data_IF_058070338497
#
_entry.id   IF_058070338497
#
_cell.length_a   1.000
_cell.length_b   1.000
_cell.length_c   1.000
_cell.angle_alpha   90.00
_cell.angle_beta   90.00
_cell.angle_gamma   90.00
#
_symmetry.space_group_name_H-M   'P 1'
#
loop_
_entity.id
_entity.type
_entity.pdbx_description
1 polymer ?
#
# COMPACT_ATOMS: atom_id res chain seq x y z
N UNK A 1 -15.93 -0.11 -1.29
CA UNK A 1 -15.17 -1.08 -0.78
C UNK A 1 -15.84 -2.50 -0.12
N UNK A 2 -15.69 -3.62 -0.51
CA UNK A 2 -16.17 -4.94 0.45
C UNK A 2 -15.50 -4.95 1.48
N UNK A 3 -16.06 -5.47 2.38
CA UNK A 3 -16.13 -5.73 4.10
C UNK A 3 -15.17 -6.52 4.27
N UNK A 4 -14.33 -7.41 3.13
CA UNK A 4 -13.49 -8.30 3.42
C UNK A 4 -12.12 -7.32 3.58
N UNK A 5 -12.11 -6.18 2.88
CA UNK A 5 -10.81 -5.01 2.81
C UNK A 5 -11.33 -3.87 3.89
N UNK A 6 -12.08 -4.01 4.91
CA UNK A 6 -12.59 -3.08 5.75
C UNK A 6 -11.71 -3.44 7.37
N UNK A 7 -11.27 -2.41 7.59
CA UNK A 7 -10.58 -2.68 8.89
C UNK A 7 -11.50 -3.49 10.49
N UNK A 8 -10.69 -4.09 10.79
CA UNK A 8 -11.73 -4.87 11.85
C UNK A 8 -11.48 -4.26 13.57
N UNK A 9 -11.43 -2.91 13.22
CA UNK A 9 -11.22 -1.41 14.99
C UNK A 9 -11.95 -0.38 14.41
N UNK A 10 -11.77 0.24 15.65
CA UNK A 10 -12.24 1.90 15.47
C UNK A 10 -13.67 1.90 14.97
N UNK A 11 -14.52 0.70 15.35
CA UNK A 11 -15.80 0.59 15.47
C UNK A 11 -16.09 0.05 14.08
N UNK A 12 -15.26 -0.70 13.67
CA UNK A 12 -15.85 -1.44 12.21
C UNK A 12 -15.50 -2.93 11.93
N UNK A 13 -16.10 -3.70 11.85
CA UNK A 13 -15.99 -5.06 11.64
C UNK A 13 -15.62 -5.90 10.42
N UNK A 14 -14.76 -5.05 9.77
CA UNK A 14 -14.10 -5.62 8.42
C UNK A 14 -13.21 -7.03 8.54
N UNK A 15 -13.00 -7.87 8.07
CA UNK A 15 -12.21 -8.40 7.87
C UNK A 15 -10.83 -8.10 7.74
N UNK A 16 -10.04 -7.05 7.37
CA UNK A 16 -8.69 -6.53 7.37
C UNK A 16 -7.96 -6.99 6.53
N UNK A 17 -8.48 -7.54 5.14
CA UNK A 17 -8.07 -8.63 4.38
C UNK A 17 -7.64 -7.71 3.03
N UNK A 18 -6.11 -7.74 2.79
CA UNK A 18 -5.53 -6.97 1.79
C UNK A 18 -5.88 -7.59 0.45
N UNK A 19 -6.69 -6.55 -0.56
CA UNK A 19 -7.15 -6.68 -1.80
C UNK A 19 -6.15 -7.62 -2.97
N UNK A 20 -6.64 -8.12 -3.92
CA UNK A 20 -5.84 -8.75 -4.84
C UNK A 20 -5.37 -7.40 -5.56
N UNK A 21 -4.13 -7.07 -6.09
CA UNK A 21 -3.70 -6.16 -7.17
C UNK A 21 -2.70 -6.85 -8.08
N UNK A 22 -2.65 -6.27 -9.19
CA UNK A 22 -2.40 -6.67 -10.55
C UNK A 22 -1.86 -5.26 -11.42
N UNK A 23 -0.96 -5.43 -12.34
CA UNK A 23 -0.35 -4.61 -13.33
C UNK A 23 0.77 -5.06 -14.29
N UNK A 24 0.43 -4.22 -15.35
CA UNK A 24 1.40 -4.71 -16.55
C UNK A 24 1.80 -3.36 -17.25
N UNK A 25 2.06 -3.12 -18.53
CA UNK A 25 2.59 -2.06 -19.15
C UNK A 25 3.85 -1.61 -18.40
N UNK A 26 5.00 -2.58 -17.78
CA UNK A 26 6.12 -2.40 -17.07
C UNK A 26 7.01 -1.07 -17.48
N UNK A 27 7.34 -0.30 -17.83
CA UNK A 27 8.12 0.29 -18.35
C UNK A 27 10.16 -0.16 -18.21
N UNK A 28 10.39 0.33 -19.45
CA UNK A 28 11.78 -0.37 -19.45
C UNK A 28 12.39 0.08 -18.48
N UNK A 29 13.51 -0.76 -17.91
CA UNK A 29 14.74 -0.15 -16.69
C UNK A 29 13.73 -0.29 -15.40
N UNK A 30 12.85 -0.93 -15.43
CA UNK A 30 12.23 -1.24 -13.97
C UNK A 30 12.92 -2.38 -13.31
N UNK A 31 13.01 -2.00 -12.05
CA UNK A 31 14.25 -3.27 -11.03
C UNK A 31 13.14 -3.08 -10.31
N UNK A 32 12.51 -2.28 -9.74
CA UNK A 32 11.48 -2.98 -8.94
C UNK A 32 10.47 -1.97 -8.78
N UNK A 33 9.37 -2.54 -7.87
CA UNK A 33 8.34 -1.82 -7.16
C UNK A 33 8.08 -1.38 -6.01
N UNK A 34 7.24 -0.61 -5.65
CA UNK A 34 6.76 0.09 -4.35
C UNK A 34 4.74 -0.06 -4.72
N UNK A 35 4.18 -0.62 -3.35
CA UNK A 35 2.91 -0.73 -3.58
C UNK A 35 2.42 -0.14 -2.34
N UNK A 36 1.77 1.47 -2.92
CA UNK A 36 1.03 2.24 -1.26
C UNK A 36 -0.47 1.64 -1.49
N UNK A 37 -1.28 1.71 -0.35
CA UNK A 37 -2.13 2.42 -0.45
C UNK A 37 -2.82 4.22 0.73
N UNK A 38 -3.05 4.99 0.27
CA UNK A 38 -3.39 5.65 0.84
C UNK A 38 -4.26 6.56 0.97
N UNK A 39 -4.90 7.33 2.36
CA UNK A 39 -6.24 7.92 2.60
C UNK A 39 -5.92 9.67 2.72
N UNK A 40 -6.09 10.28 1.31
CA UNK A 40 -5.41 12.07 1.80
C UNK A 40 -7.08 12.43 2.42
N UNK A 41 -8.24 11.98 2.29
CA UNK A 41 -9.25 12.50 3.39
C UNK A 41 -9.05 12.73 4.36
N UNK A 42 -8.01 11.40 5.49
CA UNK A 42 -8.03 11.32 6.92
C UNK A 42 -7.92 12.74 7.26
N UNK A 43 -8.71 12.62 8.55
CA UNK A 43 -8.34 14.04 9.73
C UNK A 43 -7.32 14.39 9.88
N UNK A 44 -6.49 14.31 9.68
CA UNK A 44 -4.79 14.44 9.85
C UNK A 44 -3.90 15.61 9.18
N UNK A 45 -3.18 16.24 9.33
CA UNK A 45 -2.28 17.05 8.57
C UNK A 45 -1.85 16.35 7.51
N UNK A 46 -1.89 15.01 7.20
CA UNK A 46 -0.83 14.59 6.41
C UNK A 46 -1.54 13.00 5.63
N UNK A 47 -2.81 12.97 5.74
CA UNK A 47 -3.86 12.13 5.24
C UNK A 47 -3.17 10.72 6.55
N UNK A 48 -3.58 9.22 6.02
CA UNK A 48 -3.05 8.44 6.52
C UNK A 48 -2.64 6.99 5.78
N UNK A 49 -1.33 6.56 5.65
CA UNK A 49 -1.07 5.46 5.09
C UNK A 49 -2.03 4.41 5.81
N UNK A 50 -2.34 3.41 4.77
CA UNK A 50 -3.18 2.32 5.56
C UNK A 50 -1.94 1.03 4.99
N UNK A 51 -1.31 1.18 4.06
CA UNK A 51 -0.12 -0.12 3.50
C UNK A 51 0.61 0.33 2.66
N UNK A 52 2.08 -0.35 3.02
CA UNK A 52 3.43 0.15 2.29
C UNK A 52 4.34 -1.16 2.04
N UNK A 53 4.77 -1.13 0.88
CA UNK A 53 4.91 -2.34 0.61
C UNK A 53 6.23 -2.09 -0.77
N UNK A 54 7.60 -1.98 -0.22
CA UNK A 54 8.74 -1.77 -0.71
C UNK A 54 9.18 -2.96 -1.33
N UNK A 55 10.53 -3.01 -2.42
CA UNK A 55 11.61 -3.69 -2.93
C UNK A 55 10.96 -4.94 -3.68
N UNK A 56 9.50 -4.80 -3.98
CA UNK A 56 8.83 -6.11 -4.81
C UNK A 56 9.72 -6.38 -5.92
N UNK A 57 10.09 -7.61 -6.76
CA UNK A 57 11.00 -7.75 -7.45
C UNK A 57 10.49 -6.61 -9.01
N UNK A 58 11.62 -6.65 -10.04
CA UNK A 58 11.04 -6.53 -11.29
C UNK A 58 10.50 -7.23 -12.00
N UNK A 59 10.21 -8.71 -11.76
CA UNK A 59 9.21 -9.43 -12.11
C UNK A 59 7.59 -9.82 -11.54
N UNK A 60 7.56 -9.00 -10.84
CA UNK A 60 6.38 -9.16 -9.76
C UNK A 60 4.74 -8.37 -10.79
N UNK A 61 4.09 -8.87 -10.73
CA UNK A 61 2.65 -8.57 -11.31
C UNK A 61 1.54 -8.09 -10.57
N UNK A 62 1.75 -9.16 -9.80
CA UNK A 62 0.37 -9.81 -9.07
C UNK A 62 1.03 -9.24 -7.21
N UNK A 63 -0.10 -9.05 -6.58
CA UNK A 63 -0.30 -8.90 -4.92
C UNK A 63 -1.67 -9.78 -4.76
N UNK A 64 -1.25 -11.17 -4.03
CA UNK A 64 -2.92 -11.96 -4.16
C UNK A 64 -3.05 -11.46 -3.10
N UNK A 65 -4.67 -11.74 -2.89
CA UNK A 65 -5.76 -11.46 -1.91
C UNK A 65 -5.06 -11.56 -0.71
N UNK A 66 -4.70 -10.82 0.39
CA UNK A 66 -4.17 -11.02 1.62
C UNK A 66 -2.61 -11.12 2.35
N UNK A 67 -2.25 -10.63 0.60
CA UNK A 67 -0.55 -10.54 1.25
C UNK A 67 -0.32 -9.35 2.30
N UNK A 68 -0.62 -8.57 2.29
CA UNK A 68 -0.57 -7.54 3.65
C UNK A 68 -0.96 -7.85 4.74
N UNK A 69 -1.64 -9.00 4.90
CA UNK A 69 -2.32 -9.47 5.91
C UNK A 69 -1.79 -10.96 6.79
N UNK A 70 -1.35 -11.21 6.11
CA UNK A 70 -1.13 -12.74 6.65
C UNK A 70 -1.54 -14.06 6.00
N UNK A 71 -2.35 -13.83 5.16
CA UNK A 71 -3.14 -14.81 4.02
C UNK A 71 -2.92 -15.50 2.76
N UNK A 72 -2.20 -15.15 2.54
CA UNK A 72 -1.17 -14.87 1.37
C UNK A 72 0.39 -14.31 1.60
N UNK A 73 1.28 -14.83 0.92
CA UNK A 73 2.74 -14.85 0.54
C UNK A 73 3.19 -13.40 0.05
N UNK A 74 4.18 -12.82 0.26
CA UNK A 74 5.00 -12.16 -0.32
C UNK A 74 6.31 -12.22 -1.23
N UNK A 75 6.76 -11.85 -2.16
CA UNK A 75 8.19 -12.10 -2.54
C UNK A 75 8.95 -11.45 -1.28
N UNK A 76 10.16 -12.79 -1.36
CA UNK A 76 11.14 -12.77 -0.15
C UNK A 76 11.97 -10.86 -0.24
N UNK A 77 11.99 -10.59 -0.96
CA UNK A 77 12.45 -9.47 -1.07
C UNK A 77 12.19 -8.28 -0.28
N UNK A 78 10.84 -8.48 -0.32
CA UNK A 78 9.84 -7.29 0.07
C UNK A 78 9.26 -6.92 1.27
N UNK A 79 9.37 -5.92 1.31
CA UNK A 79 9.62 -5.25 2.71
C UNK A 79 8.55 -4.23 3.29
N UNK A 80 7.35 -4.91 3.55
CA UNK A 80 6.36 -4.25 4.63
C UNK A 80 6.74 -2.94 5.42
N UNK A 81 6.01 -2.16 5.42
CA UNK A 81 6.85 -0.39 6.16
C UNK A 81 5.73 -0.04 7.26
N UNK A 82 6.24 0.58 8.15
CA UNK A 82 5.20 1.08 9.36
C UNK A 82 3.99 1.97 8.51
N UNK A 83 2.85 1.99 9.31
CA UNK A 83 1.57 2.35 8.38
C UNK A 83 1.56 3.39 9.50
N UNK A 84 0.45 3.88 9.31
CA UNK A 84 0.19 5.17 10.48
C UNK A 84 -0.91 4.63 11.56
N UNK A 85 -1.19 3.39 11.45
CA UNK A 85 -1.65 2.82 12.42
C UNK A 85 -0.47 1.94 13.57
N UNK A 86 0.65 2.33 13.16
CA UNK A 86 1.98 1.85 14.44
C UNK A 86 2.80 0.93 13.61
N UNK A 87 2.12 0.34 12.63
CA UNK A 87 2.68 -1.19 12.52
C UNK A 87 2.92 -1.29 11.24
N UNK A 88 3.48 -2.46 10.44
CA UNK A 88 3.88 -3.06 9.26
C UNK A 88 2.17 -3.75 8.58
N UNK A 89 2.22 -3.63 7.42
CA UNK A 89 1.20 -4.34 7.25
C UNK A 89 -0.43 -3.90 6.49
N UNK A 90 -0.79 -4.16 6.02
CA UNK A 90 -2.32 -4.05 5.57
C UNK A 90 -3.22 -3.41 6.84
N UNK A 91 -3.95 -2.02 6.68
CA UNK A 91 -4.93 -1.83 7.47
C UNK A 91 -6.03 -1.23 6.83
N UNK A 92 -6.91 -2.13 7.02
CA UNK A 92 -8.22 -1.47 6.32
C UNK A 92 -9.10 -0.17 6.56
N UNK A 93 -9.88 0.57 5.44
CA UNK A 93 -10.91 1.30 5.96
C UNK A 93 -11.72 1.69 7.31
N UNK A 94 -11.46 2.72 7.81
CA UNK A 94 -12.28 2.89 8.93
C UNK A 94 -12.26 4.41 9.01
N UNK A 95 -12.91 5.42 8.30
CA UNK A 95 -13.41 6.64 8.17
C UNK A 95 -14.19 6.79 9.56
N UNK A 96 -14.18 8.39 9.67
CA UNK A 96 -14.83 8.81 11.00
C UNK A 96 -16.29 8.44 10.22
N UNK A 97 -17.47 8.13 11.42
CA UNK A 97 -18.52 7.69 10.57
C UNK A 97 -19.04 9.21 10.37
N UNK A 98 -19.78 8.96 8.95
CA UNK A 98 -20.51 9.89 8.27
C UNK A 98 -19.42 10.77 7.37
N UNK A 99 -18.18 10.38 7.33
CA UNK A 99 -17.89 10.60 6.51
C UNK A 99 -16.91 9.57 5.28
N UNK A 100 -17.51 10.22 3.50
CA UNK A 100 -16.56 9.36 2.66
C UNK A 100 -15.34 9.31 2.66
N UNK A 101 -14.46 8.44 2.21
CA UNK A 101 -12.74 8.78 2.41
C UNK A 101 -12.98 7.64 0.71
N UNK A 102 -11.18 8.18 0.21
CA UNK A 102 -10.91 7.59 -0.92
C UNK A 102 -9.53 6.80 -0.31
N UNK A 103 -9.40 5.30 -1.01
CA UNK A 103 -8.24 4.73 -0.35
C UNK A 103 -7.75 4.26 -2.16
N UNK A 104 -6.30 4.95 -2.22
CA UNK A 104 -5.93 5.03 -3.27
C UNK A 104 -4.80 3.79 -3.27
N UNK A 105 -4.66 3.24 -4.04
CA UNK A 105 -4.09 2.15 -4.19
C UNK A 105 -3.01 2.46 -5.37
N UNK A 106 -1.61 2.60 -5.01
CA UNK A 106 -0.62 2.61 -6.11
C UNK A 106 0.53 1.95 -6.58
N UNK A 107 0.80 1.49 -7.35
CA UNK A 107 1.82 0.83 -7.89
C UNK A 107 3.50 1.86 -8.77
N UNK A 108 4.48 2.35 -7.96
CA UNK A 108 5.45 2.78 -8.52
C UNK A 108 6.42 2.16 -9.52
N UNK A 109 6.69 1.85 -10.54
CA UNK A 109 7.78 1.37 -11.15
C UNK A 109 9.34 2.34 -10.86
N UNK A 110 10.34 1.72 -10.06
CA UNK A 110 11.33 2.20 -9.70
C UNK A 110 12.73 1.62 -10.42
N UNK A 111 13.63 2.74 -11.03
CA UNK A 111 14.95 2.51 -11.57
C UNK A 111 15.85 1.83 -10.79
N UNK A 112 15.94 1.89 -9.09
CA UNK A 112 16.56 0.74 -8.35
C UNK A 112 16.02 -0.78 -8.00
N UNK A 113 16.97 -1.40 -8.02
CA UNK A 113 16.83 -3.08 -7.43
C UNK A 113 16.53 -2.73 -5.98
N UNK A 114 16.66 -1.96 -5.65
CA UNK A 114 15.60 -1.49 -3.82
C UNK A 114 16.07 -0.30 -3.20
N UNK A 115 15.21 0.14 -2.30
CA UNK A 115 14.92 1.23 -1.47
C UNK A 115 15.66 0.74 -0.18
N UNK A 116 16.65 1.76 0.54
CA UNK A 116 17.15 1.15 1.80
C UNK A 116 15.91 1.70 2.43
N UNK A 117 15.36 0.59 3.22
CA UNK A 117 13.85 0.79 4.14
C UNK A 117 13.77 -0.82 5.07
N UNK A 118 13.57 -0.44 5.89
CA UNK A 118 13.65 -1.76 6.84
C UNK A 118 11.51 -1.32 7.36
N UNK A 119 11.12 -2.46 8.17
CA UNK A 119 9.87 -2.37 8.23
C UNK A 119 9.33 -1.24 9.74
N UNK A 120 10.76 -0.52 10.20
CA UNK A 120 9.97 1.10 11.03
C UNK A 120 10.10 1.92 10.03
N UNK A 121 10.21 1.90 9.08
CA UNK A 121 10.34 3.11 8.05
C UNK A 121 8.82 3.65 7.90
N UNK A 122 8.67 4.77 7.74
CA UNK A 122 7.10 5.62 7.51
C UNK A 122 7.12 5.70 6.07
N UNK A 123 6.10 5.89 5.66
CA UNK A 123 5.14 5.92 4.19
C UNK A 123 5.95 7.54 3.56
N UNK A 124 5.88 8.41 4.58
CA UNK A 124 6.97 9.46 4.06
C UNK A 124 8.56 9.21 3.95
N UNK A 125 9.34 8.02 4.17
CA UNK A 125 10.29 7.74 4.26
C UNK A 125 10.66 7.30 2.74
N UNK A 126 9.30 6.26 2.55
CA UNK A 126 9.55 5.35 1.23
C UNK A 126 8.76 6.33 0.42
N UNK A 127 7.74 7.54 0.30
CA UNK A 127 7.36 8.02 -0.59
C UNK A 127 8.94 9.22 -1.12
N UNK A 128 9.40 9.45 -0.16
CA UNK A 128 10.44 10.19 -0.47
C UNK A 128 11.61 9.54 -1.20
N UNK A 129 11.73 8.11 -1.11
CA UNK A 129 12.73 7.20 -1.92
C UNK A 129 11.94 7.16 -3.20
N UNK A 130 10.86 6.61 -3.43
CA UNK A 130 10.27 7.12 -4.49
C UNK A 130 10.25 7.69 -5.38
N UNK A 131 10.01 9.41 -5.10
CA UNK A 131 9.94 10.57 -5.60
C UNK A 131 11.34 10.52 -6.61
N UNK A 132 12.74 10.22 -6.06
CA UNK A 132 13.83 10.31 -7.12
C UNK A 132 13.97 9.06 -7.76
N UNK A 133 13.33 8.05 -7.41
CA UNK A 133 13.69 6.88 -8.18
C UNK A 133 12.22 6.04 -9.25
N UNK A 134 11.27 7.05 -9.25
CA UNK A 134 9.91 6.62 -10.00
C UNK A 134 10.34 6.48 -11.16
N UNK A 135 10.17 5.84 -12.23
CA UNK A 135 9.73 5.73 -13.37
C UNK A 135 8.44 5.96 -13.77
N UNK A 136 7.39 5.34 -13.75
CA UNK A 136 6.26 5.15 -13.66
C UNK A 136 5.49 5.14 -12.47
N UNK A 137 3.66 5.45 -12.51
CA UNK A 137 3.11 5.26 -11.76
C UNK A 137 1.34 4.36 -11.87
N UNK A 138 0.91 4.02 -11.57
CA UNK A 138 -0.58 4.09 -11.63
C UNK A 138 -1.06 3.62 -10.74
N UNK A 139 -2.61 4.19 -10.32
CA UNK A 139 -3.72 4.10 -9.70
C UNK A 139 -4.72 3.60 -9.45
N UNK A 140 -5.50 2.82 -8.64
CA UNK A 140 -6.84 2.88 -8.61
C UNK A 140 -7.39 3.32 -7.33
N UNK A 141 -8.95 3.72 -7.02
CA UNK A 141 -9.23 4.35 -5.97
C UNK A 141 -10.41 3.66 -5.32
N UNK A 142 -10.63 3.53 -4.69
CA UNK A 142 -11.91 2.38 -3.57
C UNK A 142 -12.59 3.80 -2.66
N UNK A 143 -13.76 4.07 -2.79
CA UNK A 143 -14.25 4.35 -1.55
C UNK A 143 -14.90 3.37 -0.75
N UNK A 144 -15.02 4.18 0.80
CA UNK A 144 -15.91 3.83 1.83
C UNK A 144 -16.13 4.80 2.64
N UNK A 145 -17.30 4.88 3.20
CA UNK A 145 -17.77 5.26 4.07
C UNK A 145 -19.11 4.64 5.23
#
# INVERSE_FOLDING_TARGET
MPNRHVFNGMGYDGDNISPHLMWDDVPAGTKSFVVTCYDPDAPTGSGWWHWVVANLPADTRVLPQGAGSGQAELPEEAVQTRTDFGKAGYGGAAPPKGETHRYIFTVHALDIDKIDVDAEASGAMVGFNVHFHSLASASITALFS
#
